data_IF_688691197253
#
_entry.id   IF_688691197253
#
_cell.length_a   1.000
_cell.length_b   1.000
_cell.length_c   1.000
_cell.angle_alpha   90.00
_cell.angle_beta   90.00
_cell.angle_gamma   90.00
#
_symmetry.space_group_name_H-M   'P 1'
#
loop_
_entity.id
_entity.type
_entity.pdbx_description
1 polymer ?
#
# COMPACT_ATOMS: atom_id res chain seq x y z
N UNK A 1 -9.22 11.32 7.21
CA UNK A 1 -8.37 11.96 7.40
C UNK A 1 -6.85 11.72 7.28
N UNK A 2 -6.40 12.39 6.78
CA UNK A 2 -4.95 12.62 6.21
C UNK A 2 -3.88 12.94 7.49
N UNK A 3 -2.70 12.23 7.53
CA UNK A 3 -1.45 12.78 8.40
C UNK A 3 -0.73 13.76 7.40
N UNK A 4 -0.74 13.14 6.26
CA UNK A 4 0.13 14.39 5.24
C UNK A 4 -0.71 14.59 4.03
N UNK A 5 -0.61 16.07 3.65
CA UNK A 5 -1.15 16.41 2.25
C UNK A 5 -0.70 15.71 1.42
N UNK A 6 0.35 14.78 1.03
CA UNK A 6 0.89 13.84 -0.22
C UNK A 6 0.00 12.77 0.21
N UNK A 7 -0.78 12.47 1.16
CA UNK A 7 -1.33 11.25 1.24
C UNK A 7 -3.04 11.46 0.28
N UNK A 8 -3.35 12.50 0.40
CA UNK A 8 -4.91 12.73 -0.36
C UNK A 8 -4.78 12.30 -1.87
N UNK A 9 -3.26 13.06 -2.57
CA UNK A 9 -2.77 12.54 -3.91
C UNK A 9 -2.29 11.34 -4.25
N UNK A 10 -2.34 10.14 -3.47
CA UNK A 10 -1.17 9.69 -3.76
C UNK A 10 -1.91 7.93 -3.08
N UNK A 11 -2.16 7.77 -1.79
CA UNK A 11 -3.22 6.78 -0.91
C UNK A 11 -4.29 6.94 -1.01
N UNK A 12 -4.73 7.91 -0.85
CA UNK A 12 -6.34 8.59 -0.99
C UNK A 12 -6.87 8.42 -2.24
N UNK A 13 -6.03 8.61 -3.66
CA UNK A 13 -6.76 8.04 -4.64
C UNK A 13 -7.00 6.44 -4.87
N UNK A 14 -6.15 5.77 -4.71
CA UNK A 14 -5.92 4.46 -4.33
C UNK A 14 -7.16 3.58 -3.01
N UNK A 15 -7.85 4.48 -2.14
CA UNK A 15 -8.69 4.36 -1.63
C UNK A 15 -9.46 4.52 -1.68
N UNK A 16 -9.64 5.35 -2.46
CA UNK A 16 -11.27 6.04 -3.02
C UNK A 16 -11.62 4.74 -4.28
N UNK A 17 -10.85 4.65 -5.09
CA UNK A 17 -11.30 3.64 -6.25
C UNK A 17 -11.30 2.07 -5.20
N UNK A 18 -10.39 2.11 -4.06
CA UNK A 18 -10.91 0.46 -3.67
C UNK A 18 -11.84 0.85 -2.80
N UNK A 19 -12.41 1.30 -2.45
CA UNK A 19 -13.68 1.68 -1.39
C UNK A 19 -15.04 1.71 -2.70
N UNK A 20 -14.83 2.46 -4.12
CA UNK A 20 -15.68 3.04 -5.15
C UNK A 20 -16.01 0.52 -5.46
N UNK A 21 -14.74 -0.02 -5.73
CA UNK A 21 -14.36 -1.04 -6.35
C UNK A 21 -14.13 -2.44 -6.07
N UNK A 22 -14.46 -2.31 -4.75
CA UNK A 22 -13.78 -3.21 -4.04
C UNK A 22 -13.94 -4.49 -3.81
N UNK A 23 -15.06 -5.16 -4.86
CA UNK A 23 -14.90 -6.90 -5.14
C UNK A 23 -14.32 -6.95 -6.56
N UNK A 24 -14.12 -6.12 -7.20
CA UNK A 24 -13.26 -5.91 -8.28
C UNK A 24 -11.66 -6.48 -8.06
N UNK A 25 -11.54 -6.79 -9.61
CA UNK A 25 -10.02 -7.20 -9.75
C UNK A 25 -9.16 -6.14 -10.43
N UNK A 26 -7.70 -5.90 -9.81
CA UNK A 26 -7.26 -4.21 -10.39
C UNK A 26 -6.06 -4.83 -10.36
N UNK A 27 -5.13 -4.02 -11.23
CA UNK A 27 -3.95 -4.70 -11.44
C UNK A 27 -2.92 -3.18 -10.52
N UNK A 28 -2.21 -3.89 -10.15
CA UNK A 28 -0.90 -3.38 -9.10
C UNK A 28 0.20 -3.17 -10.20
N UNK A 29 0.84 -2.00 -10.43
CA UNK A 29 2.05 -2.26 -11.39
C UNK A 29 3.40 -1.17 -10.63
N UNK A 30 4.27 -2.03 -10.45
CA UNK A 30 5.31 -0.97 -9.77
C UNK A 30 6.47 -1.28 -11.40
N UNK A 31 6.24 0.17 -11.86
CA UNK A 31 7.18 0.65 -13.15
C UNK A 31 6.71 -0.55 -13.99
N UNK A 32 7.75 -0.59 -15.20
CA UNK A 32 7.22 -2.01 -16.29
C UNK A 32 7.67 -3.17 -15.93
N UNK A 33 8.66 -3.79 -14.56
CA UNK A 33 8.52 -5.20 -14.72
C UNK A 33 8.53 -5.57 -13.44
N UNK A 34 7.15 -5.20 -13.00
CA UNK A 34 7.06 -5.75 -11.52
C UNK A 34 5.42 -5.59 -11.43
N UNK A 35 3.96 -6.16 -11.58
CA UNK A 35 3.32 -6.46 -11.81
C UNK A 35 1.85 -7.98 -10.95
N UNK A 36 0.89 -7.18 -10.43
CA UNK A 36 0.13 -8.20 -9.49
C UNK A 36 -1.41 -7.89 -9.93
N UNK A 37 -2.42 -9.04 -10.24
CA UNK A 37 -3.51 -8.63 -10.10
C UNK A 37 -3.89 -9.20 -8.39
N UNK A 38 -4.87 -7.87 -7.84
CA UNK A 38 -5.30 -7.56 -6.40
C UNK A 38 -6.54 -7.33 -6.41
N UNK A 39 -7.11 -7.63 -4.77
CA UNK A 39 -8.26 -7.23 -4.36
C UNK A 39 -7.86 -6.12 -3.32
N UNK A 40 -8.80 -5.03 -3.28
CA UNK A 40 -8.64 -4.06 -2.09
C UNK A 40 -8.84 -4.82 -0.79
N UNK A 41 -8.28 -4.83 0.36
CA UNK A 41 -8.62 -5.44 0.99
C UNK A 41 -9.28 -4.53 2.32
N UNK A 42 -9.08 -3.19 2.49
CA UNK A 42 -8.73 -2.11 3.72
C UNK A 42 -7.84 -1.24 3.70
N UNK A 43 -7.66 -0.11 4.49
CA UNK A 43 -7.13 0.88 4.71
C UNK A 43 -7.00 0.82 6.27
N UNK A 44 -5.90 1.30 7.16
CA UNK A 44 -5.59 1.38 8.49
C UNK A 44 -4.74 2.31 8.40
N UNK A 45 -4.34 3.12 9.84
CA UNK A 45 -3.50 3.86 10.35
C UNK A 45 -2.31 3.56 10.68
N UNK A 46 -1.20 3.66 10.85
CA UNK A 46 0.12 2.77 11.10
C UNK A 46 1.10 4.08 11.74
N UNK A 47 2.31 3.61 12.26
CA UNK A 47 3.57 4.76 12.33
C UNK A 47 4.65 3.83 12.25
N UNK A 48 5.26 4.97 12.69
CA UNK A 48 7.32 4.42 12.40
C UNK A 48 7.88 3.72 13.87
N UNK A 49 7.26 3.73 14.69
CA UNK A 49 7.30 3.95 16.22
C UNK A 49 9.04 2.65 16.34
N UNK A 50 9.13 1.59 15.60
CA UNK A 50 10.03 0.93 15.91
C UNK A 50 11.34 2.02 15.46
N UNK A 51 11.18 2.33 14.26
CA UNK A 51 12.22 3.18 13.98
C UNK A 51 12.67 4.46 14.74
N UNK A 52 11.44 4.84 15.22
CA UNK A 52 11.89 6.05 16.42
C UNK A 52 12.51 5.16 16.91
N UNK A 53 12.30 4.08 18.05
CA UNK A 53 12.93 3.90 18.98
C UNK A 53 14.61 2.89 19.01
N UNK A 54 14.76 2.80 17.51
CA UNK A 54 15.84 1.78 16.72
C UNK A 54 16.56 2.86 16.44
N UNK A 55 16.01 3.89 16.05
CA UNK A 55 17.16 4.66 15.35
C UNK A 55 17.31 6.25 15.42
N UNK A 56 16.23 6.73 16.38
CA UNK A 56 16.11 8.37 16.77
C UNK A 56 15.40 8.93 15.52
N UNK A 57 14.83 8.06 14.56
CA UNK A 57 14.29 8.96 13.75
C UNK A 57 12.79 9.84 13.80
N UNK A 58 12.36 10.70 13.41
CA UNK A 58 11.09 11.62 13.79
C UNK A 58 9.75 10.75 13.46
N UNK A 59 9.27 10.93 14.60
CA UNK A 59 7.99 10.03 14.82
C UNK A 59 6.94 10.53 13.51
N UNK A 60 6.46 9.58 13.03
CA UNK A 60 5.60 9.66 11.70
C UNK A 60 4.47 8.69 11.88
N UNK A 61 3.31 9.13 11.72
CA UNK A 61 2.06 8.49 11.47
C UNK A 61 1.42 8.56 9.75
N UNK A 62 1.17 7.12 9.26
CA UNK A 62 0.62 7.51 8.06
C UNK A 62 -0.61 6.71 7.71
N UNK A 63 -1.41 7.02 6.36
CA UNK A 63 -2.63 6.04 6.11
C UNK A 63 -1.53 4.31 5.40
N UNK A 64 -2.19 3.38 5.32
CA UNK A 64 -1.73 2.22 4.45
C UNK A 64 -3.17 1.91 4.07
N UNK A 65 -2.65 1.94 2.27
CA UNK A 65 -4.11 0.71 1.49
C UNK A 65 -3.25 -0.44 1.64
N UNK A 66 -3.89 -1.68 2.01
CA UNK A 66 -3.80 -2.89 1.73
C UNK A 66 -4.35 -3.54 0.83
N UNK A 67 -3.75 -4.37 0.12
CA UNK A 67 -4.39 -5.65 -0.93
C UNK A 67 -4.11 -7.18 -0.57
N UNK A 68 -5.07 -7.97 -1.41
CA UNK A 68 -4.72 -9.18 -1.04
C UNK A 68 -4.04 -9.48 -2.73
N UNK A 69 -2.93 -9.95 -2.63
CA UNK A 69 -2.75 -10.64 -4.10
C UNK A 69 -3.08 -11.92 -4.74
N UNK A 70 -3.65 -11.84 -5.50
CA UNK A 70 -4.96 -12.72 -6.33
C UNK A 70 -3.87 -13.53 -7.26
N UNK A 71 -3.21 -12.95 -7.63
CA UNK A 71 -1.98 -13.86 -8.98
C UNK A 71 -0.60 -12.58 -9.33
N UNK A 72 0.18 -12.97 -9.63
CA UNK A 72 1.38 -12.61 -9.91
C UNK A 72 1.65 -12.70 -11.11
N UNK A 73 1.50 -11.23 -12.17
CA UNK A 73 2.03 -11.59 -13.85
C UNK A 73 3.20 -11.11 -13.92
N UNK A 74 4.18 -10.33 -12.82
CA UNK A 74 5.77 -10.26 -13.39
C UNK A 74 5.66 -10.11 -12.00
N UNK A 75 7.10 -10.73 -11.30
CA UNK A 75 7.80 -10.88 -10.15
C UNK A 75 8.43 -10.38 -9.48
N UNK A 76 8.64 -9.60 -8.74
CA UNK A 76 9.30 -8.52 -8.05
C UNK A 76 9.84 -8.46 -6.59
N UNK A 77 10.65 -7.48 -6.20
CA UNK A 77 10.59 -7.08 -4.50
C UNK A 77 9.17 -6.62 -3.61
N UNK A 78 8.53 -6.74 -4.30
CA UNK A 78 7.07 -5.99 -3.54
C UNK A 78 6.38 -6.90 -3.13
N UNK A 79 6.05 -8.16 -3.68
CA UNK A 79 5.69 -9.29 -3.16
C UNK A 79 6.32 -10.45 -3.55
N UNK A 80 6.49 -11.07 -2.04
CA UNK A 80 7.29 -12.80 -2.30
C UNK A 80 6.19 -13.29 -2.07
N UNK A 81 6.33 -14.65 -2.46
CA UNK A 81 5.25 -15.84 -2.06
C UNK A 81 5.37 -15.86 -0.51
N UNK A 82 4.10 -16.47 0.22
CA UNK A 82 3.72 -16.59 1.48
C UNK A 82 3.84 -15.23 2.24
N UNK A 83 3.37 -14.34 1.43
CA UNK A 83 3.44 -12.50 2.11
C UNK A 83 1.79 -12.68 2.17
N UNK A 84 1.16 -12.02 2.87
CA UNK A 84 -0.17 -11.79 3.28
C UNK A 84 -1.15 -10.58 2.23
N UNK A 85 0.07 -10.22 1.33
CA UNK A 85 -0.36 -8.93 0.26
C UNK A 85 0.71 -8.23 0.21
N UNK A 86 0.09 -7.09 0.12
CA UNK A 86 0.80 -5.73 -0.61
C UNK A 86 0.41 -4.61 0.05
N UNK A 87 1.23 -3.46 1.08
CA UNK A 87 0.93 -2.79 1.92
C UNK A 87 1.18 -1.82 0.81
N UNK A 88 0.62 -0.48 0.43
CA UNK A 88 1.18 1.09 0.01
C UNK A 88 0.63 1.94 0.88
N UNK A 89 2.18 3.07 0.77
CA UNK A 89 1.83 4.22 1.67
C UNK A 89 2.24 4.57 1.04
N UNK A 90 2.04 6.65 1.46
CA UNK A 90 2.30 7.42 0.43
C UNK A 90 3.74 7.45 0.62
N UNK A 91 4.53 7.25 0.84
CA UNK A 91 6.18 6.77 0.96
C UNK A 91 6.77 6.24 -0.10
N UNK A 92 6.09 4.83 -0.69
CA UNK A 92 6.49 3.94 -1.95
C UNK A 92 5.63 4.52 -3.24
N UNK A 93 4.99 6.05 -3.29
CA UNK A 93 4.31 6.42 -4.68
C UNK A 93 4.40 7.36 -5.22
#
# INVERSE_FOLDING_TARGET
MWYHKEEKNTVGILLEYGIAHGDELLTLKYGEREEYVCKFLTSYESDNIADVENSGAAYNEFIVVAYSVVATVVPGEHFAQGDGGIEVTYLGL
#
